data_IF_914188221440
#
_entry.id   IF_914188221440
#
_cell.length_a   1.000
_cell.length_b   1.000
_cell.length_c   1.000
_cell.angle_alpha   90.00
_cell.angle_beta   90.00
_cell.angle_gamma   90.00
#
_symmetry.space_group_name_H-M   'P 1'
#
loop_
_entity.id
_entity.type
_entity.pdbx_description
1 polymer ?
#
# COMPACT_ATOMS: atom_id res chain seq x y z
N UNK A 1 -37.81 -39.72 -22.33
CA UNK A 1 -37.82 -41.21 -21.71
C UNK A 1 -36.80 -41.47 -22.34
N UNK A 2 -35.81 -41.88 -21.41
CA UNK A 2 -35.31 -43.06 -20.29
C UNK A 2 -33.96 -43.29 -20.61
N UNK A 3 -32.82 -44.02 -19.81
CA UNK A 3 -32.34 -44.06 -18.29
C UNK A 3 -30.80 -43.89 -18.23
N UNK A 4 -30.74 -43.76 -16.70
CA UNK A 4 -29.05 -43.83 -16.78
C UNK A 4 -28.95 -45.29 -16.40
N UNK A 5 -27.69 -45.78 -15.78
CA UNK A 5 -27.59 -46.27 -14.26
C UNK A 5 -25.95 -45.52 -14.06
N UNK A 6 -25.70 -44.71 -13.12
CA UNK A 6 -25.25 -45.45 -11.55
C UNK A 6 -24.00 -46.09 -11.66
N UNK A 7 -22.75 -46.18 -11.50
CA UNK A 7 -22.31 -45.87 -9.84
C UNK A 7 -20.63 -45.87 -9.36
N UNK A 8 -20.30 -44.23 -8.95
CA UNK A 8 -19.59 -44.60 -7.64
C UNK A 8 -19.66 -43.41 -6.98
N UNK A 9 -19.98 -43.34 -5.77
CA UNK A 9 -20.17 -42.50 -4.67
C UNK A 9 -18.35 -42.33 -4.16
N UNK A 10 -18.01 -41.41 -3.88
CA UNK A 10 -17.06 -41.29 -2.66
C UNK A 10 -17.48 -39.61 -2.64
N UNK A 11 -18.40 -39.57 -1.40
CA UNK A 11 -18.39 -38.31 -0.42
C UNK A 11 -16.39 -38.12 -0.08
N UNK A 12 -16.48 -37.23 -0.07
CA UNK A 12 -15.51 -35.80 0.67
C UNK A 12 -15.97 -34.17 0.96
N UNK A 13 -16.92 -34.32 1.97
CA UNK A 13 -16.73 -32.83 2.64
C UNK A 13 -15.66 -32.97 3.15
N UNK A 14 -15.17 -31.83 2.82
CA UNK A 14 -14.08 -30.52 3.09
C UNK A 14 -14.91 -29.48 2.42
N UNK A 15 -15.37 -28.30 3.32
CA UNK A 15 -15.95 -27.38 3.65
C UNK A 15 -14.07 -26.13 3.40
N UNK A 16 -13.65 -26.24 2.54
CA UNK A 16 -12.41 -25.01 2.73
C UNK A 16 -12.86 -23.76 2.42
N UNK A 17 -13.07 -23.00 3.50
CA UNK A 17 -13.95 -21.45 2.88
C UNK A 17 -12.73 -20.52 3.04
N UNK A 18 -11.26 -20.78 2.40
CA UNK A 18 -10.14 -20.29 2.26
C UNK A 18 -10.04 -20.12 0.62
N UNK A 19 -10.84 -19.06 0.26
CA UNK A 19 -11.10 -17.73 -0.56
C UNK A 19 -9.59 -16.91 -0.12
N UNK A 20 -8.14 -17.62 -0.20
CA UNK A 20 -7.03 -16.59 0.20
C UNK A 20 -6.86 -15.44 -1.38
N UNK A 21 -7.56 -14.77 -1.07
CA UNK A 21 -7.21 -13.65 -2.15
C UNK A 21 -6.73 -12.16 -1.17
N UNK A 22 -5.81 -13.02 -0.48
CA UNK A 22 -4.42 -11.59 0.17
C UNK A 22 -3.80 -11.34 -0.46
N UNK A 23 -4.04 -9.96 -0.86
CA UNK A 23 -3.46 -9.26 -1.25
C UNK A 23 -2.05 -9.34 -2.44
N UNK A 24 -1.68 -9.66 -3.30
CA UNK A 24 -1.10 -9.15 -4.37
C UNK A 24 -0.77 -7.97 -5.56
N UNK A 25 -1.38 -6.63 -5.08
CA UNK A 25 -1.87 -5.51 -5.66
C UNK A 25 0.01 -4.69 -6.16
N UNK A 26 0.81 -5.58 -5.51
CA UNK A 26 2.32 -4.83 -5.81
C UNK A 26 2.48 -5.93 -7.31
N UNK A 27 3.38 -4.92 -8.26
CA UNK A 27 3.69 -5.76 -9.40
C UNK A 27 5.13 -5.51 -9.21
N UNK A 28 5.55 -6.76 -8.59
CA UNK A 28 7.04 -7.33 -8.50
C UNK A 28 8.15 -7.14 -9.59
N UNK A 29 7.51 -7.11 -10.87
CA UNK A 29 8.03 -6.57 -11.91
C UNK A 29 9.00 -5.10 -12.27
N UNK A 30 7.74 -4.40 -11.42
CA UNK A 30 8.04 -2.90 -11.54
C UNK A 30 9.05 -2.87 -10.14
N UNK A 31 9.72 -3.10 -8.96
CA UNK A 31 10.13 -3.18 -7.95
C UNK A 31 10.98 -3.31 -8.35
N UNK A 32 11.69 -4.61 -9.33
CA UNK A 32 12.89 -5.62 -9.38
C UNK A 32 13.45 -4.65 -9.99
N UNK A 33 12.79 -3.74 -11.31
CA UNK A 33 13.89 -3.05 -12.02
C UNK A 33 14.22 -1.72 -11.33
N UNK A 34 14.03 -0.96 -10.00
CA UNK A 34 14.38 -0.09 -9.12
C UNK A 34 15.33 -0.40 -8.39
N UNK A 35 15.29 -1.54 -7.89
CA UNK A 35 16.07 -1.90 -6.74
C UNK A 35 16.85 -2.82 -6.94
N UNK A 36 17.15 -3.36 -8.28
CA UNK A 36 18.42 -4.06 -8.55
C UNK A 36 19.39 -3.17 -9.19
N UNK A 37 20.06 -2.03 -8.59
CA UNK A 37 20.97 -1.20 -8.45
C UNK A 37 22.33 -0.79 -7.63
N UNK A 38 22.30 -1.99 -6.81
CA UNK A 38 23.22 -2.84 -6.07
C UNK A 38 23.95 -3.64 -6.28
N UNK A 39 25.31 -3.92 -7.25
CA UNK A 39 26.12 -5.19 -7.31
C UNK A 39 26.64 -5.96 -6.63
N UNK A 40 26.50 -6.64 -5.57
CA UNK A 40 27.13 -7.49 -5.05
C UNK A 40 26.55 -8.31 -3.59
N UNK A 41 25.30 -9.84 -4.23
CA UNK A 41 25.12 -10.62 -3.57
C UNK A 41 24.75 -11.83 -4.30
N UNK A 42 26.30 -12.69 -3.44
CA UNK A 42 26.12 -14.07 -4.44
C UNK A 42 24.68 -14.74 -3.68
N UNK A 43 23.85 -14.76 -4.48
CA UNK A 43 22.51 -15.42 -4.05
C UNK A 43 22.59 -16.83 -4.33
N UNK A 44 23.38 -17.52 -4.10
CA UNK A 44 23.05 -19.14 -4.22
C UNK A 44 22.73 -19.81 -3.00
N UNK A 45 21.26 -19.84 -3.77
CA UNK A 45 20.02 -20.18 -2.80
C UNK A 45 18.67 -19.60 -2.69
N UNK A 46 17.76 -20.09 -3.72
CA UNK A 46 16.30 -20.00 -4.19
C UNK A 46 15.70 -19.48 -2.65
N UNK A 47 15.14 -18.14 -2.98
CA UNK A 47 14.31 -17.35 -2.01
C UNK A 47 13.43 -17.99 -2.19
N UNK A 48 12.53 -18.44 -1.00
CA UNK A 48 11.03 -18.54 -0.47
C UNK A 48 10.29 -17.46 -1.43
N UNK A 49 8.64 -18.03 -1.45
CA UNK A 49 7.89 -16.69 -1.39
C UNK A 49 7.74 -16.27 -0.03
N UNK A 50 7.71 -17.06 1.13
CA UNK A 50 7.75 -16.94 2.48
C UNK A 50 8.83 -15.88 2.82
N UNK A 51 10.22 -16.00 2.02
CA UNK A 51 11.16 -15.43 2.66
C UNK A 51 11.05 -13.78 1.94
N UNK A 52 10.83 -13.67 0.28
CA UNK A 52 10.25 -12.71 -0.11
C UNK A 52 9.26 -12.10 0.42
N UNK A 53 8.06 -12.64 1.17
CA UNK A 53 7.51 -11.64 1.80
C UNK A 53 7.77 -11.28 2.96
N UNK A 54 8.70 -11.85 3.85
CA UNK A 54 9.22 -11.46 4.86
C UNK A 54 10.59 -10.26 5.03
N UNK A 55 10.81 -9.97 3.81
CA UNK A 55 11.68 -9.12 2.99
C UNK A 55 10.80 -7.91 2.64
N UNK A 56 9.93 -8.23 2.26
CA UNK A 56 8.83 -7.01 2.00
C UNK A 56 7.94 -6.21 3.37
N UNK A 57 8.25 -7.24 4.42
CA UNK A 57 7.98 -6.17 5.78
C UNK A 57 8.90 -6.10 6.10
N UNK A 58 10.40 -5.89 5.96
CA UNK A 58 11.69 -5.57 7.12
C UNK A 58 12.23 -4.18 5.93
N UNK A 59 11.99 -3.92 4.86
CA UNK A 59 13.00 -2.92 3.91
C UNK A 59 12.83 -1.70 4.18
N UNK A 60 13.58 -0.80 5.17
CA UNK A 60 13.80 0.00 5.32
C UNK A 60 14.34 0.75 3.73
N UNK A 61 14.32 2.12 3.37
CA UNK A 61 14.76 2.48 2.16
C UNK A 61 16.19 2.60 2.66
N UNK A 62 17.36 2.31 1.61
CA UNK A 62 18.78 2.55 2.22
C UNK A 62 19.06 4.11 2.58
N UNK A 63 19.50 4.62 3.75
CA UNK A 63 19.96 5.69 4.26
C UNK A 63 18.41 6.19 5.19
N UNK A 64 17.78 5.59 5.14
CA UNK A 64 15.93 6.32 6.32
C UNK A 64 16.44 5.43 7.18
N UNK A 65 15.61 5.61 8.63
CA UNK A 65 15.14 4.82 9.33
C UNK A 65 13.22 4.78 10.15
N UNK A 66 13.01 5.70 8.90
CA UNK A 66 11.75 5.89 8.66
C UNK A 66 10.86 5.38 7.50
N UNK A 67 11.33 5.10 6.49
CA UNK A 67 10.59 5.50 5.12
C UNK A 67 10.88 3.60 4.85
N UNK A 68 9.82 2.44 5.37
CA UNK A 68 9.48 1.53 5.49
C UNK A 68 7.99 1.21 6.12
N UNK A 69 7.75 -0.35 6.22
CA UNK A 69 7.28 -0.92 7.31
C UNK A 69 7.26 -0.49 8.61
N UNK A 70 7.12 0.38 9.38
CA UNK A 70 7.46 1.41 10.48
C UNK A 70 9.04 2.07 10.52
N UNK A 71 9.82 1.79 11.90
CA UNK A 71 10.81 2.05 11.50
C UNK A 71 11.85 1.67 12.26
N UNK A 72 13.13 2.01 12.57
CA UNK A 72 14.39 1.51 13.13
C UNK A 72 14.72 2.92 13.83
N UNK A 73 14.04 3.61 14.25
CA UNK A 73 14.56 5.20 14.54
C UNK A 73 14.99 4.55 16.39
N UNK A 74 15.72 5.11 16.78
CA UNK A 74 15.98 4.79 18.20
C UNK A 74 15.15 6.18 19.30
N UNK A 75 14.79 7.45 18.12
CA UNK A 75 14.15 8.39 18.96
C UNK A 75 13.27 9.13 17.79
N UNK A 76 12.77 10.01 18.00
CA UNK A 76 12.20 10.74 16.55
C UNK A 76 12.75 11.75 16.28
N UNK A 77 13.76 12.18 16.83
CA UNK A 77 15.05 13.28 15.89
C UNK A 77 15.83 12.07 15.53
N UNK A 78 16.39 10.75 15.17
CA UNK A 78 17.09 9.88 14.88
C UNK A 78 16.83 9.49 12.94
N UNK A 79 17.60 10.31 12.50
CA UNK A 79 17.27 10.35 10.82
C UNK A 79 18.84 9.82 10.16
N UNK A 80 18.44 8.81 9.46
CA UNK A 80 19.42 8.22 8.34
C UNK A 80 20.22 9.39 7.46
N UNK A 81 21.02 9.34 6.85
CA UNK A 81 21.88 10.19 6.32
C UNK A 81 21.09 10.66 4.64
N UNK A 82 19.90 9.95 4.39
CA UNK A 82 19.04 10.18 3.36
C UNK A 82 17.75 11.16 4.08
N UNK A 83 18.39 12.51 4.84
CA UNK A 83 17.66 13.18 5.95
C UNK A 83 15.80 14.05 5.10
N UNK A 84 16.13 14.37 3.77
CA UNK A 84 15.24 14.74 3.61
C UNK A 84 13.48 13.76 2.80
N UNK A 85 13.95 12.65 2.66
CA UNK A 85 13.44 11.68 2.62
C UNK A 85 12.90 11.07 4.02
N UNK A 86 13.37 10.63 4.90
CA UNK A 86 13.39 10.35 6.29
C UNK A 86 12.86 11.60 7.41
N UNK A 87 13.05 12.86 6.74
CA UNK A 87 12.11 13.97 7.51
C UNK A 87 10.25 13.02 6.99
N UNK A 88 10.17 13.37 5.95
CA UNK A 88 8.82 13.21 5.14
C UNK A 88 8.14 11.31 5.53
N UNK A 89 9.05 10.71 5.65
CA UNK A 89 8.70 9.27 6.33
C UNK A 89 8.42 9.50 7.83
N UNK A 90 8.96 10.22 8.34
CA UNK A 90 8.92 10.02 10.13
C UNK A 90 7.27 10.93 9.89
N UNK A 91 7.15 12.15 9.61
CA UNK A 91 6.20 12.80 9.84
C UNK A 91 5.07 12.25 9.16
N UNK A 92 5.01 10.94 8.30
CA UNK A 92 4.31 10.15 7.87
C UNK A 92 3.80 9.13 8.60
N UNK A 93 4.60 8.77 9.81
CA UNK A 93 4.61 7.60 10.28
C UNK A 93 3.44 7.91 11.86
N UNK A 94 3.86 9.56 11.84
CA UNK A 94 3.60 10.56 12.97
C UNK A 94 1.78 10.86 12.49
N UNK A 95 1.47 10.14 11.84
CA UNK A 95 -0.10 10.29 11.19
C UNK A 95 -0.49 10.66 12.88
N UNK A 96 -1.96 11.48 13.23
CA UNK A 96 -2.59 11.43 14.32
C UNK A 96 -3.68 10.67 13.95
N UNK A 97 -4.43 10.10 12.62
CA UNK A 97 -4.92 9.06 12.13
C UNK A 97 -4.68 8.27 11.53
N UNK A 98 -4.84 6.55 12.15
CA UNK A 98 -4.18 5.74 11.16
C UNK A 98 -4.98 4.41 11.38
N UNK A 99 -5.38 3.90 10.43
CA UNK A 99 -5.80 2.39 10.85
C UNK A 99 -4.58 1.51 10.40
N UNK A 100 -4.01 0.62 11.69
CA UNK A 100 -3.15 -0.78 11.27
C UNK A 100 -3.86 -1.16 10.48
N UNK A 101 -2.45 -2.57 10.05
CA UNK A 101 -3.08 -3.75 9.49
C UNK A 101 -4.11 -4.74 9.86
N UNK A 102 -5.24 -5.14 9.52
CA UNK A 102 -6.06 -5.78 9.39
C UNK A 102 -7.44 -5.36 11.14
N UNK A 103 -6.83 -3.94 11.53
CA UNK A 103 -7.47 -3.25 12.18
C UNK A 103 -8.91 -3.00 11.44
N UNK A 104 -9.93 -2.30 12.16
CA UNK A 104 -11.28 -2.04 12.27
C UNK A 104 -10.98 -0.42 12.87
N UNK A 105 -11.60 0.61 12.02
CA UNK A 105 -11.82 1.97 12.60
C UNK A 105 -12.57 2.69 11.50
N UNK A 106 -13.38 3.40 12.36
CA UNK A 106 -14.30 4.35 11.40
C UNK A 106 -15.57 4.01 10.91
N UNK A 107 -15.52 2.52 11.16
CA UNK A 107 -16.41 1.38 10.25
C UNK A 107 -15.70 1.09 8.70
N UNK A 108 -14.28 1.25 8.69
CA UNK A 108 -13.50 1.20 8.22
C UNK A 108 -12.64 -0.13 8.43
N UNK A 109 -12.13 -1.34 7.49
CA UNK A 109 -11.44 -2.60 7.75
C UNK A 109 -10.28 -2.64 7.08
N UNK A 110 -9.37 -1.74 7.70
CA UNK A 110 -7.69 -2.16 6.62
C UNK A 110 -7.50 -3.74 6.58
N UNK A 111 -7.84 -4.06 4.50
CA UNK A 111 -7.67 -5.11 4.69
C UNK A 111 -6.52 -5.74 4.44
N UNK A 112 -5.67 -4.50 4.01
CA UNK A 112 -4.14 -4.42 3.59
C UNK A 112 -2.98 -4.91 4.45
N UNK A 113 -1.61 -5.32 4.28
CA UNK A 113 -0.98 -5.73 5.00
C UNK A 113 -0.04 -4.65 5.61
N UNK A 114 -0.56 -3.64 5.79
CA UNK A 114 0.15 -2.34 5.71
C UNK A 114 -0.36 -1.20 6.61
N UNK A 115 -0.28 -0.41 7.03
CA UNK A 115 -1.01 0.47 7.85
C UNK A 115 -1.22 1.76 6.97
N UNK A 116 -2.53 2.07 7.10
CA UNK A 116 -3.22 3.05 5.97
C UNK A 116 -3.78 3.99 6.93
N UNK A 117 -3.14 5.44 6.21
CA UNK A 117 -3.33 6.75 6.88
C UNK A 117 -4.53 7.57 6.55
N UNK A 118 -4.97 8.83 6.85
CA UNK A 118 -5.80 9.83 6.43
C UNK A 118 -5.21 10.76 5.31
N UNK A 119 -5.77 10.34 4.51
CA UNK A 119 -5.93 11.54 3.13
C UNK A 119 -4.82 12.97 3.49
N UNK A 120 -5.22 13.34 4.05
CA UNK A 120 -4.66 14.67 4.86
C UNK A 120 -2.84 14.20 4.75
N UNK A 121 -2.68 13.24 5.43
CA UNK A 121 -1.15 12.62 5.77
C UNK A 121 -0.67 12.39 4.60
N UNK A 122 -1.54 11.36 3.69
CA UNK A 122 -0.68 10.79 2.46
C UNK A 122 -0.60 12.14 1.32
N UNK A 123 -1.65 13.54 1.51
CA UNK A 123 -1.06 14.71 0.84
C UNK A 123 0.09 15.05 1.31
N UNK A 124 -0.15 15.57 2.35
CA UNK A 124 1.25 16.00 3.66
C UNK A 124 2.80 15.39 2.82
N UNK A 125 2.10 14.11 3.18
CA UNK A 125 4.02 12.92 2.85
C UNK A 125 4.18 13.27 1.26
N UNK A 126 3.09 13.39 0.44
CA UNK A 126 3.29 13.60 -1.23
C UNK A 126 3.95 15.42 -1.18
N UNK A 127 3.52 16.11 -0.61
CA UNK A 127 4.33 17.25 -0.65
C UNK A 127 5.37 17.58 -0.04
N UNK A 128 5.38 16.84 0.68
CA UNK A 128 6.64 16.87 1.48
C UNK A 128 7.98 16.46 0.53
N UNK A 129 7.74 15.22 0.15
CA UNK A 129 8.87 14.04 -1.01
C UNK A 129 8.79 15.53 -2.16
N UNK A 130 7.97 15.80 -2.57
CA UNK A 130 8.39 16.45 -3.93
C UNK A 130 9.10 17.83 -3.55
N UNK A 131 8.70 18.35 -2.15
CA UNK A 131 9.91 19.21 -1.89
C UNK A 131 11.40 19.32 -1.42
N UNK A 132 11.41 18.14 -1.23
CA UNK A 132 12.84 17.34 -0.82
C UNK A 132 13.72 17.15 -1.96
N UNK A 133 13.49 17.51 -3.45
CA UNK A 133 14.34 17.69 -4.54
C UNK A 133 15.29 16.85 -4.72
N UNK A 134 15.64 15.37 -3.84
CA UNK A 134 16.11 14.61 -4.46
C UNK A 134 15.91 13.04 -4.43
N UNK A 135 17.32 12.08 -4.93
CA UNK A 135 17.02 11.19 -5.60
C UNK A 135 15.88 10.17 -4.61
N UNK A 136 16.59 10.41 -3.56
CA UNK A 136 15.53 9.36 -2.45
C UNK A 136 14.26 9.75 -2.43
N UNK A 137 13.98 11.25 -2.40
CA UNK A 137 12.34 11.70 -2.18
C UNK A 137 11.63 11.08 -3.11
N UNK A 138 12.28 11.05 -4.56
CA UNK A 138 12.07 11.23 -5.59
C UNK A 138 11.31 9.65 -5.53
N UNK A 139 12.27 8.83 -5.74
CA UNK A 139 12.23 7.36 -5.17
C UNK A 139 11.43 6.94 -4.38
N UNK A 140 11.22 7.34 -2.93
CA UNK A 140 10.31 6.91 -2.41
C UNK A 140 8.84 7.37 -2.66
N UNK A 141 8.97 8.81 -3.19
CA UNK A 141 7.70 8.97 -3.84
C UNK A 141 7.07 8.31 -5.18
N UNK A 142 7.97 7.61 -5.75
CA UNK A 142 7.15 6.85 -6.80
C UNK A 142 7.06 5.13 -6.55
N UNK A 143 7.68 4.89 -5.52
CA UNK A 143 7.28 3.63 -4.67
C UNK A 143 6.15 3.58 -3.96
N UNK A 144 5.86 4.85 -3.47
CA UNK A 144 4.64 4.91 -2.43
C UNK A 144 3.15 5.15 -3.48
N UNK A 145 3.68 6.36 -4.20
CA UNK A 145 2.36 6.66 -4.73
C UNK A 145 1.85 6.07 -6.05
N UNK A 146 3.09 5.46 -6.63
CA UNK A 146 2.61 5.32 -8.09
C UNK A 146 2.67 3.51 -8.39
N UNK A 147 3.90 2.41 -7.79
CA UNK A 147 3.65 1.37 -7.56
C UNK A 147 3.07 0.13 -6.59
N UNK A 148 3.09 0.89 -4.97
CA UNK A 148 2.05 0.34 -3.81
C UNK A 148 0.55 0.93 -4.35
N UNK A 149 0.59 2.20 -4.76
CA UNK A 149 -1.11 2.66 -5.00
C UNK A 149 -2.09 2.60 -4.03
N UNK A 150 -1.18 2.32 -2.69
CA UNK A 150 -1.98 2.59 -2.15
C UNK A 150 -3.84 3.85 -1.53
N UNK A 151 -4.47 3.10 -0.61
CA UNK A 151 -5.60 3.38 -0.39
C UNK A 151 -5.29 4.98 0.96
N UNK A 152 -6.04 5.82 0.89
CA UNK A 152 -6.18 6.62 2.21
C UNK A 152 -7.77 6.68 2.31
N UNK A 153 -7.84 7.26 3.60
CA UNK A 153 -9.72 7.30 3.86
C UNK A 153 -9.85 8.96 4.79
N UNK A 154 -10.79 9.26 4.32
CA UNK A 154 -11.18 10.76 5.04
C UNK A 154 -12.82 10.50 5.12
N UNK A 155 -12.96 11.66 5.90
CA UNK A 155 -14.64 11.84 5.89
C UNK A 155 -15.45 12.60 4.69
N UNK A 156 -16.45 12.01 4.32
CA UNK A 156 -16.59 12.79 3.05
C UNK A 156 -18.14 12.47 2.65
N UNK A 157 -18.85 12.88 1.75
CA UNK A 157 -20.36 12.78 1.16
C UNK A 157 -20.19 11.26 0.44
N UNK A 158 -21.33 10.41 0.50
CA UNK A 158 -21.23 8.91 -0.13
C UNK A 158 -20.83 9.33 -1.37
N UNK A 159 -19.66 8.97 -1.90
CA UNK A 159 -19.33 8.23 -3.12
C UNK A 159 -20.53 7.80 -3.76
N UNK A 160 -20.76 8.46 -5.37
CA UNK A 160 -21.05 7.73 -5.49
C UNK A 160 -21.17 7.25 -7.59
N UNK A 161 -20.00 7.62 -7.38
CA UNK A 161 -19.18 7.17 -8.70
C UNK A 161 -17.72 7.81 -8.45
N UNK A 162 -17.13 7.74 -10.23
CA UNK A 162 -15.79 8.11 -10.57
C UNK A 162 -15.87 9.10 -12.14
N UNK A 163 -15.95 10.38 -11.90
CA UNK A 163 -16.02 11.26 -13.02
C UNK A 163 -14.78 11.33 -13.31
N UNK A 164 -13.24 10.90 -12.98
CA UNK A 164 -12.26 10.94 -13.72
C UNK A 164 -11.58 9.74 -12.93
N UNK A 165 -10.83 8.66 -14.06
CA UNK A 165 -9.69 7.87 -13.96
C UNK A 165 -8.86 8.41 -14.11
N UNK A 166 -7.39 7.96 -13.90
CA UNK A 166 -5.93 8.35 -13.72
C UNK A 166 -5.09 7.66 -13.22
N UNK A 167 -3.96 7.89 -13.17
CA UNK A 167 -2.58 7.02 -12.43
C UNK A 167 -2.48 6.85 -13.51
N UNK A 168 -1.18 5.71 -13.16
CA UNK A 168 -0.46 5.56 -14.49
C UNK A 168 -0.83 3.91 -15.24
N UNK A 169 -1.91 3.67 -14.85
CA UNK A 169 -2.09 2.36 -15.34
C UNK A 169 -4.14 2.44 -15.86
N UNK A 170 -4.05 4.17 -15.62
CA UNK A 170 -5.58 4.83 -15.50
C UNK A 170 -6.88 3.63 -14.47
N UNK A 171 -5.92 3.64 -13.63
CA UNK A 171 -6.81 2.59 -13.06
C UNK A 171 -7.62 3.46 -11.51
N UNK A 172 -6.79 4.21 -11.14
CA UNK A 172 -7.29 5.24 -9.97
C UNK A 172 -8.41 5.82 -10.07
N UNK A 173 -9.37 6.38 -9.20
CA UNK A 173 -10.38 7.54 -9.36
C UNK A 173 -9.81 8.86 -8.90
N UNK A 174 -9.11 9.58 -9.79
CA UNK A 174 -9.11 11.07 -9.20
C UNK A 174 -9.95 12.03 -9.14
N UNK A 175 -11.35 11.57 -9.66
CA UNK A 175 -12.19 12.41 -9.23
C UNK A 175 -13.51 12.12 -8.99
N UNK A 176 -14.36 11.83 -8.14
CA UNK A 176 -15.37 11.55 -7.56
C UNK A 176 -16.56 12.05 -7.92
N UNK A 177 -18.02 11.91 -8.18
CA UNK A 177 -19.06 12.15 -7.71
C UNK A 177 -19.45 11.73 -6.16
N UNK A 178 -20.40 12.60 -5.83
CA UNK A 178 -20.79 12.38 -4.63
C UNK A 178 -22.51 12.49 -4.36
N UNK A 179 -23.35 11.58 -3.17
CA UNK A 179 -24.42 11.92 -3.37
C UNK A 179 -24.38 13.17 -1.64
N UNK A 180 -24.59 14.36 -1.92
CA UNK A 180 -24.18 15.82 -1.25
C UNK A 180 -25.07 15.91 -0.24
N UNK A 181 -26.42 14.95 -0.35
CA UNK A 181 -27.76 14.91 0.80
C UNK A 181 -27.46 14.30 2.04
N UNK A 182 -26.53 13.36 1.69
CA UNK A 182 -26.25 12.22 2.70
C UNK A 182 -25.48 12.80 3.56
N UNK A 183 -25.61 11.79 5.21
CA UNK A 183 -24.65 12.43 6.09
C UNK A 183 -22.93 11.87 5.74
N UNK A 184 -22.14 12.51 5.84
CA UNK A 184 -20.29 12.53 5.83
C UNK A 184 -20.29 11.19 6.61
N UNK A 185 -19.07 9.92 5.72
CA UNK A 185 -19.16 9.04 6.59
C UNK A 185 -17.31 8.70 6.14
N UNK A 186 -16.66 8.12 7.22
CA UNK A 186 -15.55 7.46 6.41
C UNK A 186 -15.21 6.60 5.15
N UNK A 187 -14.80 6.68 4.46
CA UNK A 187 -14.35 5.80 2.99
C UNK A 187 -12.94 6.11 2.59
N UNK A 188 -12.81 4.72 1.72
CA UNK A 188 -11.59 4.29 0.85
C UNK A 188 -11.52 5.31 -0.12
N UNK A 189 -10.11 6.46 -0.52
CA UNK A 189 -10.07 7.11 -1.53
C UNK A 189 -8.72 6.71 -2.27
N UNK A 190 -8.21 6.27 -3.44
CA UNK A 190 -7.37 5.99 -4.17
C UNK A 190 -6.18 7.37 -3.97
N UNK A 191 -5.27 7.54 -3.80
CA UNK A 191 -4.43 8.62 -3.38
C UNK A 191 -3.75 9.20 -4.71
N UNK A 192 -3.31 10.18 -4.91
CA UNK A 192 -2.60 10.36 -6.04
C UNK A 192 -1.61 10.22 -6.45
N UNK A 193 -1.11 9.90 -8.04
CA UNK A 193 0.26 9.70 -8.24
C UNK A 193 1.04 10.53 -8.03
N UNK A 194 2.69 10.13 -7.54
CA UNK A 194 3.61 11.56 -7.19
C UNK A 194 3.86 11.71 -9.01
N UNK A 195 4.11 13.13 -9.10
CA UNK A 195 4.33 13.80 -9.94
C UNK A 195 5.92 14.57 -9.93
N UNK A 196 6.79 14.52 -11.04
CA UNK A 196 7.78 15.23 -10.73
C UNK A 196 7.85 16.74 -10.43
#
# INVERSE_FOLDING_TARGET
>A
MVMKPALLFFALNLIDNSHSWIFNNIDYKLLENNILDDKNRDIGNELSAEDLMNLRFNLIYPGTKWCGPGNIADDYDDLGTSQEADICCRDHDNCPDTIPAGETKHNLTNEAYYTKLSCDCDEKFRQCLRSGNTKSTTTVGLMYFNIIGTQCFRSDYLVTGCVKQGGWLNTKCVEYSYDTTSEMTYQWFDVPNYEY
#
